data_IF_985754062681
#
_entry.id   IF_985754062681
#
_cell.length_a   1.000
_cell.length_b   1.000
_cell.length_c   1.000
_cell.angle_alpha   90.00
_cell.angle_beta   90.00
_cell.angle_gamma   90.00
#
_symmetry.space_group_name_H-M   'P 1'
#
loop_
_entity.id
_entity.type
_entity.pdbx_description
1 polymer ?
#
# COMPACT_ATOMS: atom_id res chain seq x y z
N UNK A 1 -24.76 5.36 -18.04
CA UNK A 1 -24.17 4.83 -16.85
C UNK A 1 -22.78 5.67 -16.99
N UNK A 2 -22.47 5.71 -15.40
CA UNK A 2 -21.54 6.45 -15.31
C UNK A 2 -20.05 4.78 -14.97
N UNK A 3 -19.15 4.91 -16.16
CA UNK A 3 -17.76 3.96 -16.00
C UNK A 3 -17.45 3.69 -14.57
N UNK A 4 -17.08 3.06 -13.83
CA UNK A 4 -16.54 2.19 -12.87
C UNK A 4 -14.95 2.94 -13.19
N UNK A 5 -14.39 3.53 -11.90
CA UNK A 5 -12.70 3.95 -11.37
C UNK A 5 -12.00 2.95 -11.50
N UNK A 6 -10.24 3.09 -11.82
CA UNK A 6 -9.78 2.26 -11.82
C UNK A 6 -8.86 2.27 -10.81
N UNK A 7 -8.61 1.50 -9.96
CA UNK A 7 -7.80 0.96 -9.02
C UNK A 7 -6.48 0.90 -9.01
N UNK A 8 -5.49 1.70 -8.55
CA UNK A 8 -4.12 1.67 -8.54
C UNK A 8 -3.63 1.09 -7.00
N UNK A 9 -2.50 0.27 -7.17
CA UNK A 9 -2.40 -0.03 -5.40
C UNK A 9 -0.91 -0.66 -5.60
N UNK A 10 0.19 -1.08 -4.79
CA UNK A 10 1.26 -1.18 -4.82
C UNK A 10 1.99 -2.10 -4.12
N UNK A 11 3.03 -2.85 -4.84
CA UNK A 11 3.57 -3.72 -4.27
C UNK A 11 5.00 -3.47 -4.24
N UNK A 12 5.94 -4.13 -3.26
CA UNK A 12 7.65 -3.80 -3.00
C UNK A 12 8.16 -3.46 -1.27
N UNK A 13 9.34 -3.57 -1.71
CA UNK A 13 9.95 -3.58 -0.08
C UNK A 13 9.48 -2.27 0.65
N UNK A 14 9.65 -2.82 1.68
CA UNK A 14 9.12 -1.43 2.77
C UNK A 14 10.36 -0.41 2.56
N UNK A 15 9.97 0.86 2.30
CA UNK A 15 11.07 1.45 2.07
C UNK A 15 11.43 2.17 0.37
N UNK A 16 10.61 1.25 -0.36
CA UNK A 16 11.28 1.16 -2.01
C UNK A 16 10.62 2.22 -2.30
N UNK A 17 9.97 3.50 -1.88
CA UNK A 17 9.20 4.82 -2.21
C UNK A 17 7.91 4.43 -2.71
N UNK A 18 7.13 3.06 -2.48
CA UNK A 18 5.66 3.29 -2.44
C UNK A 18 4.20 4.92 -2.36
N UNK A 19 4.96 5.29 -1.03
CA UNK A 19 4.31 6.46 -0.38
C UNK A 19 4.37 7.57 -1.57
N UNK A 20 5.51 8.11 -1.64
CA UNK A 20 5.76 9.57 -2.39
C UNK A 20 5.45 8.57 -3.90
N UNK A 21 5.35 8.01 -5.00
CA UNK A 21 4.66 7.29 -5.96
C UNK A 21 3.11 7.56 -5.71
N UNK A 22 2.69 6.76 -5.11
CA UNK A 22 1.34 7.21 -4.74
C UNK A 22 0.37 8.04 -4.85
N UNK A 23 1.24 9.33 -3.96
CA UNK A 23 0.40 10.60 -3.85
C UNK A 23 0.62 11.21 -5.15
N UNK A 24 1.94 11.40 -5.43
CA UNK A 24 2.32 11.82 -6.92
C UNK A 24 1.21 11.74 -7.97
N UNK A 25 0.49 10.30 -8.28
CA UNK A 25 -0.05 9.24 -8.94
C UNK A 25 -1.71 9.67 -9.07
N UNK A 26 -1.93 10.05 -7.80
CA UNK A 26 -2.88 10.51 -7.22
C UNK A 26 -3.33 11.60 -7.52
N UNK A 27 -2.16 12.50 -7.40
CA UNK A 27 -2.57 14.02 -8.33
C UNK A 27 -2.60 14.28 -9.52
N UNK A 28 -1.37 13.38 -10.42
CA UNK A 28 -1.89 13.23 -11.88
C UNK A 28 -3.18 12.40 -12.34
N UNK A 29 -3.56 11.85 -11.60
CA UNK A 29 -5.28 11.05 -11.83
C UNK A 29 -6.51 11.66 -11.55
N UNK A 30 -5.97 12.85 -10.65
CA UNK A 30 -7.15 13.48 -10.00
C UNK A 30 -7.81 12.37 -9.26
N UNK A 31 -7.31 11.00 -8.82
CA UNK A 31 -8.03 10.22 -7.59
C UNK A 31 -7.99 10.39 -6.38
N UNK A 32 -8.78 9.55 -5.76
CA UNK A 32 -9.08 9.56 -4.41
C UNK A 32 -7.41 9.18 -3.79
N UNK A 33 -6.74 9.54 -3.03
CA UNK A 33 -5.82 8.98 -2.44
C UNK A 33 -5.92 8.14 -0.56
N UNK A 34 -5.76 7.16 -0.56
CA UNK A 34 -5.94 6.61 0.92
C UNK A 34 -4.78 5.92 1.38
N UNK A 35 -4.25 6.00 2.46
CA UNK A 35 -2.96 5.49 3.23
C UNK A 35 -3.77 4.98 4.64
N UNK A 36 -3.43 3.74 4.28
CA UNK A 36 -3.48 2.64 5.56
C UNK A 36 -2.63 3.61 6.94
N UNK A 37 -1.45 4.05 7.09
CA UNK A 37 -0.36 4.69 8.28
C UNK A 37 -1.55 5.07 8.89
N UNK A 38 -1.41 6.46 7.41
CA UNK A 38 -2.78 7.95 8.19
C UNK A 38 -3.57 7.42 8.97
N UNK A 39 -3.92 6.50 8.16
CA UNK A 39 -5.60 6.63 9.01
C UNK A 39 -5.60 5.94 10.25
N UNK A 40 -4.42 4.71 10.63
CA UNK A 40 -4.11 4.16 11.24
C UNK A 40 -3.57 5.34 12.45
N UNK A 41 -2.65 5.99 12.36
CA UNK A 41 -1.96 7.05 12.74
C UNK A 41 -2.90 8.09 13.77
N UNK A 42 -4.00 8.55 12.94
CA UNK A 42 -4.99 9.37 13.07
C UNK A 42 -6.26 8.77 14.26
N UNK A 43 -6.27 7.46 13.70
CA UNK A 43 -8.02 6.61 14.49
C UNK A 43 -7.21 6.38 15.91
N UNK A 44 -5.71 5.09 15.83
CA UNK A 44 -5.07 4.80 16.71
C UNK A 44 -3.97 5.55 17.28
N UNK A 45 -4.00 6.74 17.89
CA UNK A 45 -2.88 7.16 18.35
C UNK A 45 -2.11 6.67 19.86
N UNK A 46 -1.05 6.39 19.83
CA UNK A 46 -0.16 5.62 21.15
C UNK A 46 -0.88 4.34 20.71
N UNK A 47 -2.08 3.74 20.26
CA UNK A 47 -2.03 2.57 20.33
C UNK A 47 -1.66 1.49 19.95
N UNK A 48 -0.53 1.60 18.69
CA UNK A 48 0.25 0.72 17.56
C UNK A 48 1.71 0.80 19.04
N UNK A 49 2.11 -0.03 19.43
CA UNK A 49 3.55 0.12 19.76
C UNK A 49 4.46 -1.39 19.28
N UNK A 50 3.49 -2.28 18.30
CA UNK A 50 4.65 -3.18 17.77
C UNK A 50 3.78 -4.00 16.51
N UNK A 51 4.05 -4.40 16.06
CA UNK A 51 3.74 -5.30 14.62
C UNK A 51 2.28 -5.96 15.24
N UNK A 52 2.08 -6.82 16.00
CA UNK A 52 1.35 -6.90 16.52
C UNK A 52 -0.38 -6.23 16.27
N UNK A 53 0.12 -5.27 17.47
CA UNK A 53 -0.92 -4.03 17.46
C UNK A 53 -1.23 -3.35 16.12
N UNK A 54 -0.04 -3.45 14.80
CA UNK A 54 -0.48 -2.75 13.72
C UNK A 54 -1.76 -3.64 12.72
N UNK A 55 -1.12 -5.01 12.87
CA UNK A 55 -1.94 -6.34 12.38
C UNK A 55 -3.66 -6.26 12.77
N UNK A 56 -3.87 -6.07 14.51
CA UNK A 56 -4.88 -6.05 14.59
C UNK A 56 -5.74 -4.61 14.55
N UNK A 57 -4.93 -3.51 14.54
CA UNK A 57 -6.08 -2.45 13.85
C UNK A 57 -6.14 -2.31 12.50
N UNK A 58 -5.42 -2.99 11.81
CA UNK A 58 -5.41 -3.06 10.10
C UNK A 58 -6.10 -3.97 9.96
N UNK A 59 -6.35 -4.97 10.37
CA UNK A 59 -7.60 -5.58 10.51
C UNK A 59 -9.09 -5.24 10.56
N UNK A 60 -8.64 -4.65 11.69
CA UNK A 60 -10.30 -3.98 12.24
C UNK A 60 -10.95 -2.85 10.97
N UNK A 61 -10.05 -2.16 10.26
CA UNK A 61 -10.52 -1.24 9.48
C UNK A 61 -10.72 -1.98 7.84
N UNK A 62 -10.15 -2.78 7.87
CA UNK A 62 -10.58 -3.90 6.23
C UNK A 62 -11.70 -3.72 5.85
N UNK A 63 -12.82 -4.40 6.72
CA UNK A 63 -14.53 -4.44 6.30
C UNK A 63 -14.41 -2.73 5.94
N UNK A 64 -14.65 -1.93 6.44
CA UNK A 64 -14.42 -0.30 6.53
C UNK A 64 -13.99 -0.22 5.13
N UNK A 65 -12.80 -0.16 4.51
CA UNK A 65 -11.70 0.32 4.21
C UNK A 65 -12.62 -0.80 2.51
N UNK A 66 -12.99 -1.73 2.82
CA UNK A 66 -13.67 -2.29 1.46
C UNK A 66 -14.64 -1.98 0.87
N UNK A 67 -15.92 -1.66 1.45
CA UNK A 67 -16.68 -1.06 1.21
C UNK A 67 -16.52 0.38 0.77
N UNK A 68 -15.92 0.95 1.84
CA UNK A 68 -15.75 2.46 1.26
C UNK A 68 -15.16 2.76 -0.23
N UNK A 69 -13.93 1.80 -0.13
CA UNK A 69 -13.63 2.16 -1.92
C UNK A 69 -14.30 1.66 -2.83
N UNK A 70 -15.06 0.31 -2.73
CA UNK A 70 -16.13 0.15 -3.57
C UNK A 70 -17.09 1.00 -4.37
N UNK A 71 -17.58 1.64 -3.17
CA UNK A 71 -18.49 3.12 -3.36
C UNK A 71 -17.62 3.73 -3.83
N UNK A 72 -16.32 4.67 -3.86
CA UNK A 72 -15.94 5.64 -4.65
C UNK A 72 -15.97 4.98 -5.82
N UNK A 73 -15.22 3.85 -6.23
CA UNK A 73 -14.93 2.95 -7.28
C UNK A 73 -16.35 2.97 -8.21
N UNK A 74 -17.32 2.86 -7.49
CA UNK A 74 -18.72 2.96 -8.31
C UNK A 74 -19.59 4.07 -8.65
N UNK A 75 -18.95 4.99 -8.01
CA UNK A 75 -19.01 6.85 -8.52
C UNK A 75 -18.10 7.20 -10.11
N UNK A 76 -17.23 6.51 -10.45
CA UNK A 76 -16.49 6.53 -11.64
C UNK A 76 -15.28 7.07 -11.13
N UNK A 77 -15.23 7.16 -9.73
CA UNK A 77 -13.56 7.86 -9.30
C UNK A 77 -12.50 6.78 -9.13
N UNK A 78 -11.66 7.67 -9.80
CA UNK A 78 -10.19 6.57 -9.20
C UNK A 78 -9.63 6.79 -7.86
N UNK A 79 -9.22 5.32 -7.46
CA UNK A 79 -8.62 5.35 -6.51
C UNK A 79 -7.04 4.92 -6.47
N UNK A 80 -6.15 5.64 -5.85
CA UNK A 80 -4.65 5.38 -5.27
C UNK A 80 -4.99 4.56 -4.12
N UNK A 81 -3.98 3.73 -3.35
CA UNK A 81 -4.11 3.13 -2.47
C UNK A 81 -2.46 2.64 -1.84
N UNK A 82 -2.24 3.37 -1.11
CA UNK A 82 -1.01 3.69 -0.32
C UNK A 82 -1.17 2.38 1.00
N UNK A 83 -1.46 1.20 0.45
CA UNK A 83 -1.90 -0.02 1.17
C UNK A 83 -0.44 -1.08 1.69
N UNK A 84 -0.04 -2.06 2.09
CA UNK A 84 0.61 -3.10 2.06
C UNK A 84 0.14 -4.05 0.52
N UNK A 85 0.55 -4.48 -0.28
CA UNK A 85 0.09 -5.54 -0.88
C UNK A 85 1.65 -6.67 -1.37
N UNK A 86 2.32 -6.96 -0.21
CA UNK A 86 3.45 -7.39 -0.89
C UNK A 86 3.82 -9.00 -0.74
N UNK A 87 2.25 -9.65 0.09
CA UNK A 87 2.14 -10.93 -0.18
C UNK A 87 1.16 -11.14 -1.15
N UNK A 88 0.71 -12.92 -1.22
CA UNK A 88 0.11 -13.08 -2.23
C UNK A 88 -1.64 -12.95 -1.41
N UNK A 89 -1.43 -13.06 -0.02
CA UNK A 89 -2.35 -12.73 0.99
C UNK A 89 -3.05 -11.54 1.00
N UNK A 90 -2.34 -10.97 0.69
CA UNK A 90 -2.50 -9.28 0.86
C UNK A 90 -3.38 -8.68 -0.30
N UNK A 91 -2.37 -9.63 -1.51
CA UNK A 91 -3.14 -9.21 -2.91
C UNK A 91 -4.69 -9.50 -2.73
N UNK A 92 -4.92 -10.91 -2.36
CA UNK A 92 -6.51 -11.41 -3.06
C UNK A 92 -7.16 -10.47 -2.08
N UNK A 93 -7.04 -9.91 -1.41
CA UNK A 93 -8.16 -8.49 -0.51
C UNK A 93 -8.13 -7.69 -1.82
N UNK A 94 -6.97 -7.04 -2.40
CA UNK A 94 -7.15 -6.20 -3.53
C UNK A 94 -7.99 -6.83 -4.97
N UNK A 95 -7.57 -8.20 -5.16
CA UNK A 95 -8.31 -8.85 -6.17
C UNK A 95 -9.93 -8.61 -5.67
N UNK A 96 -10.34 -9.22 -4.52
CA UNK A 96 -12.13 -9.51 -4.05
C UNK A 96 -12.40 -7.94 -4.55
N UNK A 97 -11.84 -6.85 -3.77
CA UNK A 97 -12.23 -5.65 -4.26
C UNK A 97 -12.47 -5.26 -5.44
N UNK A 98 -11.73 -5.77 -6.49
CA UNK A 98 -11.64 -5.19 -8.26
C UNK A 98 -12.47 -6.38 -8.88
N UNK A 99 -12.97 -7.71 -8.64
CA UNK A 99 -13.87 -8.17 -8.49
C UNK A 99 -15.22 -7.65 -8.57
N UNK A 100 -15.74 -7.82 -7.68
CA UNK A 100 -16.59 -7.05 -7.11
C UNK A 100 -17.33 -6.01 -7.39
N UNK A 101 -16.67 -5.43 -8.22
CA UNK A 101 -17.24 -3.80 -8.78
C UNK A 101 -16.80 -4.09 -9.97
N UNK A 102 -16.05 -4.91 -10.52
CA UNK A 102 -15.48 -5.16 -12.01
C UNK A 102 -14.34 -4.02 -12.14
N UNK A 103 -13.48 -3.26 -11.53
CA UNK A 103 -12.59 -2.10 -11.82
C UNK A 103 -11.66 -2.45 -12.62
N UNK A 104 -11.20 -1.40 -13.85
CA UNK A 104 -9.95 -1.38 -14.35
C UNK A 104 -9.15 -1.33 -12.86
N UNK A 105 -7.60 -1.99 -12.97
CA UNK A 105 -6.57 -1.70 -12.17
C UNK A 105 -5.16 -1.77 -12.90
N UNK A 106 -4.51 -1.09 -11.71
CA UNK A 106 -3.21 -1.40 -12.37
C UNK A 106 -2.15 -1.49 -10.84
N UNK A 107 -1.36 -2.95 -10.66
CA UNK A 107 -0.26 -3.13 -9.46
C UNK A 107 0.50 -2.89 -10.08
N UNK A 108 1.12 -1.48 -9.09
CA UNK A 108 2.53 -0.71 -9.58
C UNK A 108 3.88 -1.62 -8.50
N UNK A 109 4.83 -2.37 -8.92
CA UNK A 109 5.50 -2.68 -8.92
C UNK A 109 6.71 -2.15 -8.43
N UNK A 110 7.16 -1.28 -7.35
CA UNK A 110 8.34 -0.82 -6.87
C UNK A 110 9.65 -1.49 -6.95
N UNK A 111 10.44 -1.99 -7.66
CA UNK A 111 11.29 -3.01 -7.72
C UNK A 111 12.77 -2.52 -6.99
N UNK A 112 13.09 -2.29 -5.83
CA UNK A 112 14.26 -1.64 -5.34
C UNK A 112 15.16 -2.57 -4.60
N UNK A 113 16.71 -2.12 -5.28
CA UNK A 113 17.30 -2.75 -3.97
C UNK A 113 17.56 -2.94 -2.91
N UNK A 114 17.80 -3.66 -1.45
CA UNK A 114 18.09 -3.23 0.13
C UNK A 114 18.34 -2.08 0.04
N UNK A 115 19.89 -2.09 -0.72
CA UNK A 115 20.77 -0.66 -0.09
C UNK A 115 19.70 0.72 -0.44
N UNK A 116 18.96 0.55 -1.61
CA UNK A 116 17.92 2.05 -1.55
C UNK A 116 17.04 1.83 -0.94
N UNK A 117 16.27 0.86 -0.26
CA UNK A 117 15.53 0.81 0.49
C UNK A 117 15.50 1.61 2.28
N UNK A 118 17.28 1.10 2.18
CA UNK A 118 17.52 1.01 3.83
C UNK A 118 17.75 2.59 3.91
N UNK A 119 18.42 3.22 2.88
CA UNK A 119 18.85 4.39 2.76
C UNK A 119 17.87 5.23 2.59
N UNK A 120 16.33 4.98 2.44
CA UNK A 120 15.08 5.31 2.57
C UNK A 120 14.77 5.47 3.68
N UNK A 121 14.99 4.62 4.65
CA UNK A 121 14.20 4.55 5.66
C UNK A 121 15.57 4.98 6.66
N UNK A 122 16.09 5.16 6.11
CA UNK A 122 17.17 6.69 7.50
C UNK A 122 17.06 7.74 7.40
N UNK A 123 16.68 7.82 5.90
CA UNK A 123 15.86 9.52 5.62
C UNK A 123 14.65 9.38 6.25
N UNK A 124 13.78 8.83 6.42
CA UNK A 124 13.04 9.01 6.98
C UNK A 124 12.97 9.26 8.71
N UNK A 125 14.02 8.34 8.92
CA UNK A 125 14.06 8.61 10.65
C UNK A 125 14.52 9.28 10.75
N UNK A 126 15.30 10.39 10.02
CA UNK A 126 16.04 11.73 10.37
C UNK A 126 14.66 12.56 10.34
N UNK A 127 14.09 12.81 9.24
CA UNK A 127 12.57 13.87 9.17
C UNK A 127 11.51 13.51 10.25
N UNK A 128 11.58 12.46 10.70
CA UNK A 128 10.14 12.02 11.34
C UNK A 128 10.85 10.99 12.40
N UNK A 129 11.78 11.29 13.75
CA UNK A 129 12.40 10.21 14.91
C UNK A 129 11.34 9.54 15.17
N UNK A 130 10.28 9.76 15.22
CA UNK A 130 9.39 8.92 16.23
C UNK A 130 9.18 7.73 15.23
N UNK A 131 9.26 7.99 14.00
CA UNK A 131 9.49 6.65 13.20
C UNK A 131 10.32 5.14 13.55
N UNK A 132 11.42 5.68 14.43
CA UNK A 132 12.17 4.63 14.55
C UNK A 132 11.77 3.33 15.17
N UNK A 133 10.84 3.49 15.53
CA UNK A 133 10.33 2.10 16.51
C UNK A 133 9.53 0.93 15.44
N UNK A 134 9.84 1.70 13.81
CA UNK A 134 8.65 0.93 13.01
C UNK A 134 9.99 0.61 11.36
N UNK A 135 10.10 2.34 11.31
CA UNK A 135 11.40 2.69 10.26
C UNK A 135 13.01 2.17 10.38
N UNK A 136 13.19 1.30 10.77
CA UNK A 136 14.70 1.05 11.10
C UNK A 136 14.93 -0.84 10.26
N UNK A 137 16.43 -0.88 10.17
CA UNK A 137 17.31 -2.13 9.62
C UNK A 137 16.48 -3.52 9.99
N UNK A 138 16.75 -3.64 11.55
CA UNK A 138 15.70 -4.78 11.84
C UNK A 138 14.20 -5.04 11.40
N UNK A 139 13.42 -4.41 11.29
CA UNK A 139 12.03 -4.70 10.93
C UNK A 139 12.32 -4.48 9.20
N UNK A 140 12.74 -3.77 8.55
CA UNK A 140 13.28 -3.74 7.11
C UNK A 140 13.57 -5.70 6.51
N UNK A 141 14.34 -5.94 7.83
CA UNK A 141 14.92 -7.70 7.40
C UNK A 141 13.89 -8.56 7.59
N UNK A 142 12.92 -8.67 8.99
CA UNK A 142 12.19 -8.72 8.97
C UNK A 142 11.20 -9.24 8.15
N UNK A 143 10.37 -8.14 7.84
CA UNK A 143 9.16 -7.78 6.68
C UNK A 143 9.53 -8.51 5.80
N UNK A 144 11.05 -8.18 4.97
CA UNK A 144 11.54 -8.69 3.40
C UNK A 144 11.67 -10.03 3.38
N UNK A 145 11.51 -10.75 4.76
CA UNK A 145 11.56 -12.39 4.61
C UNK A 145 10.43 -12.90 3.71
N UNK A 146 9.42 -11.76 4.15
CA UNK A 146 7.59 -12.31 4.05
C UNK A 146 7.36 -11.92 2.63
N UNK A 147 8.29 -11.00 1.76
CA UNK A 147 7.90 -10.57 0.29
C UNK A 147 7.87 -11.36 -0.46
N UNK A 148 6.82 -11.43 -1.61
CA UNK A 148 6.26 -12.59 -2.42
C UNK A 148 6.22 -11.51 -3.85
N UNK A 149 6.96 -11.59 -4.62
CA UNK A 149 6.67 -10.72 -5.77
C UNK A 149 5.44 -11.35 -6.59
N UNK A 150 5.21 -9.97 -7.17
CA UNK A 150 3.61 -10.73 -8.10
C UNK A 150 4.12 -11.82 -9.19
N UNK A 151 3.19 -12.68 -9.66
CA UNK A 151 3.56 -13.86 -10.36
C UNK A 151 2.07 -13.54 -11.32
N UNK A 152 2.51 -14.11 -12.43
CA UNK A 152 1.39 -13.97 -13.40
C UNK A 152 0.18 -14.74 -13.35
N UNK A 153 -0.33 -15.91 -12.92
CA UNK A 153 -1.49 -16.66 -11.78
C UNK A 153 -2.33 -15.53 -11.33
N UNK A 154 -2.05 -14.66 -10.56
CA UNK A 154 -2.80 -13.85 -9.73
C UNK A 154 -3.54 -12.94 -10.58
N UNK A 155 -3.72 -13.00 -11.85
CA UNK A 155 -4.26 -12.01 -12.56
C UNK A 155 -4.14 -10.80 -12.48
N UNK A 156 -2.88 -10.12 -11.96
CA UNK A 156 -2.89 -8.43 -11.60
C UNK A 156 -2.53 -8.31 -13.28
N UNK A 157 -3.31 -7.39 -13.58
CA UNK A 157 -1.88 -6.17 -14.88
C UNK A 157 -1.14 -5.50 -14.00
N UNK A 158 0.28 -5.83 -13.74
CA UNK A 158 1.45 -5.45 -13.29
C UNK A 158 1.98 -4.25 -14.24
N UNK A 159 2.61 -2.93 -13.43
CA UNK A 159 3.24 -2.32 -13.99
C UNK A 159 4.89 -2.37 -12.99
N UNK A 160 5.78 -2.77 -13.46
CA UNK A 160 7.00 -2.79 -12.68
C UNK A 160 7.81 -1.68 -12.98
N UNK A 161 8.07 -0.61 -11.60
CA UNK A 161 9.15 0.27 -11.97
C UNK A 161 10.75 -0.38 -10.99
N UNK A 162 11.70 0.20 -11.87
CA UNK A 162 13.29 -0.31 -11.03
C UNK A 162 13.88 0.90 -10.81
N UNK A 163 13.65 1.18 -9.22
CA UNK A 163 14.14 2.38 -8.66
C UNK A 163 15.36 1.77 -7.98
N UNK A 164 16.29 2.76 -8.30
CA UNK A 164 17.68 3.17 -8.01
C UNK A 164 18.24 3.92 -7.12
#
# INVERSE_FOLDING_TARGET
MVKVGTLYFYTGKMGAGKSTHSLKLSKEKNAVHISEDEWLSVLYPDQIINFEDYLKCASRMKPLFSQHIQQILTTGTDVVLDFPANTYQQREWFKQLIDNVKAEHQLIYIDADDEVCLEHIKHRRIEQPEREKFDNEAMFYHVSQYFEAPQPHEGFTVLKIQAN
#
